data_IF_797948263389
#
_entry.id   IF_797948263389
#
_cell.length_a   1.000
_cell.length_b   1.000
_cell.length_c   1.000
_cell.angle_alpha   90.00
_cell.angle_beta   90.00
_cell.angle_gamma   90.00
#
_symmetry.space_group_name_H-M   'P 1'
#
loop_
_entity.id
_entity.type
_entity.pdbx_description
1 polymer ?
#
# COMPACT_ATOMS: atom_id res chain seq x y z
N UNK A 1 -30.64 -36.65 -17.73
CA UNK A 1 -29.45 -35.90 -16.89
C UNK A 1 -28.67 -35.42 -17.69
N UNK A 2 -28.28 -36.51 -18.27
CA UNK A 2 -26.54 -36.75 -18.88
C UNK A 2 -26.57 -36.61 -20.11
N UNK A 3 -27.58 -36.32 -20.83
CA UNK A 3 -27.97 -36.53 -22.04
C UNK A 3 -27.76 -35.20 -22.59
N UNK A 4 -27.79 -34.06 -21.64
CA UNK A 4 -28.05 -32.73 -21.45
C UNK A 4 -26.45 -32.17 -21.94
N UNK A 5 -25.91 -31.52 -22.97
CA UNK A 5 -24.67 -30.88 -23.24
C UNK A 5 -24.16 -30.06 -22.00
N UNK A 6 -24.71 -29.29 -21.58
CA UNK A 6 -24.37 -28.45 -20.94
C UNK A 6 -24.22 -28.60 -18.94
N UNK A 7 -24.77 -30.26 -18.63
CA UNK A 7 -24.81 -31.22 -17.70
C UNK A 7 -23.20 -31.46 -18.11
N UNK A 8 -22.67 -32.29 -18.81
CA UNK A 8 -21.16 -32.64 -19.09
C UNK A 8 -20.55 -31.70 -19.44
N UNK A 9 -20.50 -30.64 -19.61
CA UNK A 9 -19.79 -29.47 -19.57
C UNK A 9 -19.49 -28.82 -18.25
N UNK A 10 -20.02 -29.00 -17.45
CA UNK A 10 -20.49 -28.38 -16.29
C UNK A 10 -18.96 -28.18 -15.60
N UNK A 11 -18.42 -29.62 -15.22
CA UNK A 11 -17.39 -30.42 -14.82
C UNK A 11 -16.31 -28.96 -15.30
N UNK A 12 -15.97 -28.90 -16.61
CA UNK A 12 -15.08 -27.88 -17.78
C UNK A 12 -15.09 -26.82 -17.23
N UNK A 13 -16.90 -26.20 -17.04
CA UNK A 13 -17.06 -24.89 -16.76
C UNK A 13 -16.63 -24.78 -15.34
N UNK A 14 -16.99 -25.88 -14.34
CA UNK A 14 -16.58 -25.46 -12.71
C UNK A 14 -14.29 -25.38 -12.68
N UNK A 15 -13.89 -26.32 -13.65
CA UNK A 15 -12.47 -25.96 -13.42
C UNK A 15 -11.88 -24.50 -14.29
N UNK A 16 -12.65 -24.08 -15.27
CA UNK A 16 -12.32 -23.15 -16.09
C UNK A 16 -12.71 -22.01 -15.03
N UNK A 17 -13.59 -21.72 -14.30
CA UNK A 17 -13.94 -21.27 -13.28
C UNK A 17 -12.93 -20.98 -11.91
N UNK A 18 -12.82 -22.38 -11.36
CA UNK A 18 -11.60 -22.47 -10.40
C UNK A 18 -10.00 -22.01 -10.46
N UNK A 19 -9.90 -22.51 -12.13
CA UNK A 19 -8.58 -21.82 -13.27
C UNK A 19 -8.31 -20.09 -12.81
N UNK A 20 -9.63 -19.50 -13.31
CA UNK A 20 -9.47 -18.15 -13.17
C UNK A 20 -9.22 -17.44 -12.40
N UNK A 21 -10.03 -18.01 -10.68
CA UNK A 21 -9.85 -17.44 -9.45
C UNK A 21 -8.87 -17.93 -8.78
N UNK A 22 -8.02 -18.84 -9.81
CA UNK A 22 -6.63 -19.12 -8.72
C UNK A 22 -5.40 -18.48 -9.52
N UNK A 23 -5.46 -17.97 -10.73
CA UNK A 23 -4.76 -16.80 -11.03
C UNK A 23 -4.22 -15.18 -10.03
N UNK A 24 -5.42 -14.96 -9.52
CA UNK A 24 -5.66 -14.11 -8.24
C UNK A 24 -4.33 -14.53 -7.16
N UNK A 25 -4.00 -16.12 -6.82
CA UNK A 25 -2.94 -15.69 -6.35
C UNK A 25 -1.93 -15.72 -6.42
N UNK A 26 -1.60 -15.73 -7.70
CA UNK A 26 -0.39 -15.73 -7.86
C UNK A 26 0.54 -14.42 -7.55
N UNK A 27 0.05 -13.17 -7.29
CA UNK A 27 0.98 -11.83 -6.46
C UNK A 27 1.51 -12.79 -5.59
N UNK A 28 0.33 -13.55 -4.52
CA UNK A 28 0.56 -13.53 -2.99
C UNK A 28 1.50 -15.01 -2.80
N UNK A 29 1.53 -15.82 -3.78
CA UNK A 29 2.04 -17.19 -2.99
C UNK A 29 3.85 -17.01 -2.90
N UNK A 30 4.38 -16.15 -3.62
CA UNK A 30 5.60 -16.12 -2.88
C UNK A 30 6.34 -14.23 -3.13
N UNK A 31 5.91 -13.61 -2.09
CA UNK A 31 6.22 -12.24 -1.84
C UNK A 31 7.44 -12.12 -1.98
N UNK A 32 8.35 -11.87 -3.18
CA UNK A 32 10.12 -11.44 -3.14
C UNK A 32 10.33 -9.67 -3.05
N UNK A 33 10.43 -9.49 -2.38
CA UNK A 33 10.50 -7.65 -2.24
C UNK A 33 11.72 -7.53 -3.46
N UNK A 34 11.54 -6.43 -3.79
CA UNK A 34 12.07 -5.97 -5.08
C UNK A 34 11.87 -4.15 -4.61
N UNK A 35 13.18 -3.40 -5.06
CA UNK A 35 13.73 -2.19 -4.60
C UNK A 35 12.77 -1.73 -3.43
N UNK A 36 13.26 -2.59 -2.16
CA UNK A 36 12.05 -2.50 -1.16
C UNK A 36 12.89 -1.08 -0.14
N UNK A 37 12.42 0.24 0.10
CA UNK A 37 13.30 1.66 0.14
C UNK A 37 13.08 1.38 2.24
N UNK A 38 14.47 1.12 2.00
CA UNK A 38 15.07 1.46 3.87
C UNK A 38 16.05 2.58 3.78
N UNK A 39 15.72 3.79 4.53
CA UNK A 39 16.46 4.57 5.05
C UNK A 39 17.54 4.55 5.52
N UNK A 40 18.63 4.54 5.40
CA UNK A 40 20.27 4.89 6.12
C UNK A 40 20.48 6.19 6.56
N UNK A 41 20.96 6.46 7.59
CA UNK A 41 21.35 8.21 8.33
C UNK A 41 22.79 7.92 9.13
N UNK A 42 23.82 8.33 8.76
CA UNK A 42 25.12 8.05 9.15
C UNK A 42 24.95 9.65 9.95
N UNK A 43 24.77 9.62 11.51
CA UNK A 43 25.25 11.49 11.60
C UNK A 43 26.31 10.87 12.76
N UNK A 44 27.39 9.81 12.55
CA UNK A 44 28.44 9.59 13.17
C UNK A 44 29.78 10.50 13.06
N UNK A 45 30.32 11.28 13.71
CA UNK A 45 31.26 12.26 13.46
C UNK A 45 32.36 11.64 13.16
N UNK A 46 32.97 10.24 13.47
CA UNK A 46 34.14 9.61 13.98
C UNK A 46 35.06 9.66 14.69
N UNK A 47 36.02 8.53 15.02
CA UNK A 47 36.61 9.44 16.16
C UNK A 47 38.47 9.04 15.70
N UNK A 48 39.18 10.05 16.35
CA UNK A 48 40.44 10.61 15.95
C UNK A 48 40.83 9.46 17.40
N UNK A 49 41.95 8.27 17.03
CA UNK A 49 42.57 7.69 17.74
C UNK A 49 44.09 7.85 17.91
N UNK A 50 45.17 7.85 18.67
CA UNK A 50 45.94 8.05 18.91
C UNK A 50 47.03 7.56 17.92
N UNK A 51 47.86 7.88 16.29
CA UNK A 51 48.84 7.30 16.00
C UNK A 51 47.71 6.50 14.94
N UNK A 52 46.54 6.78 15.24
CA UNK A 52 45.44 6.29 13.88
C UNK A 52 44.96 6.86 12.67
N UNK A 53 44.50 6.82 11.49
CA UNK A 53 43.69 7.50 10.80
C UNK A 53 42.06 7.58 11.34
N UNK A 54 41.61 8.65 11.17
CA UNK A 54 39.85 9.03 11.69
C UNK A 54 39.43 7.84 11.31
N UNK A 55 38.93 7.01 12.34
CA UNK A 55 37.92 5.76 12.22
C UNK A 55 36.42 6.56 12.18
N UNK A 56 35.37 6.07 10.36
CA UNK A 56 34.24 6.03 11.04
C UNK A 56 33.64 5.21 10.69
N UNK A 57 33.17 4.51 11.92
CA UNK A 57 32.52 3.28 11.77
C UNK A 57 30.92 3.39 10.86
N UNK A 58 30.00 4.23 11.07
CA UNK A 58 29.36 4.58 10.39
C UNK A 58 29.15 4.47 9.15
N UNK A 59 30.37 5.27 8.70
CA UNK A 59 30.53 5.41 7.19
C UNK A 59 30.87 4.01 6.46
N UNK A 60 31.42 2.78 7.61
CA UNK A 60 31.95 1.44 7.40
C UNK A 60 30.57 0.62 7.07
N UNK A 61 29.69 1.07 7.94
CA UNK A 61 27.95 0.23 7.99
C UNK A 61 27.63 0.73 6.76
N UNK A 62 27.57 2.15 6.25
CA UNK A 62 26.72 2.60 4.82
C UNK A 62 27.16 1.90 3.67
N UNK A 63 28.19 2.08 3.16
CA UNK A 63 29.09 0.97 2.33
C UNK A 63 28.75 -0.87 2.17
N UNK A 64 29.00 -1.26 3.77
CA UNK A 64 28.71 -2.11 3.46
C UNK A 64 27.76 -2.79 3.33
N UNK A 65 26.44 -2.39 3.86
CA UNK A 65 24.94 -2.15 3.15
C UNK A 65 24.96 -1.78 1.47
N UNK A 66 25.48 -0.78 1.60
CA UNK A 66 25.55 -0.35 -0.41
C UNK A 66 26.21 -1.74 -1.15
N UNK A 67 27.09 -2.59 -0.54
CA UNK A 67 27.85 -3.51 -1.36
C UNK A 67 26.99 -4.89 -1.25
N UNK A 68 26.00 -4.57 -0.01
CA UNK A 68 25.21 -6.28 -0.32
C UNK A 68 24.48 -6.46 -1.18
N UNK A 69 23.80 -4.81 -1.90
CA UNK A 69 22.86 -4.64 -2.64
C UNK A 69 23.48 -4.80 -4.08
N UNK A 70 24.82 -4.50 -4.26
CA UNK A 70 25.52 -4.78 -5.93
C UNK A 70 25.20 -5.92 -6.10
N UNK A 71 26.05 -7.10 -4.72
CA UNK A 71 26.89 -7.86 -4.90
C UNK A 71 25.62 -9.30 -5.13
N UNK A 72 24.01 -8.68 -5.15
CA UNK A 72 22.98 -10.10 -5.19
C UNK A 72 22.62 -9.62 -6.85
N UNK A 73 22.86 -8.63 -7.61
CA UNK A 73 21.97 -8.81 -8.86
C UNK A 73 22.90 -9.20 -9.53
N UNK A 74 22.45 -10.61 -10.23
CA UNK A 74 22.55 -10.23 -11.77
C UNK A 74 22.01 -9.10 -12.62
N UNK A 75 22.99 -8.60 -13.76
CA UNK A 75 22.71 -7.31 -14.51
C UNK A 75 21.08 -7.67 -14.46
N UNK A 76 19.88 -8.21 -14.89
CA UNK A 76 18.76 -7.90 -15.36
C UNK A 76 17.54 -8.27 -13.75
N UNK A 77 18.24 -8.69 -12.52
CA UNK A 77 17.34 -8.84 -11.62
C UNK A 77 17.25 -7.35 -10.61
N UNK A 78 16.18 -6.77 -9.96
CA UNK A 78 16.09 -5.72 -9.19
C UNK A 78 16.28 -6.24 -7.77
N UNK A 79 17.55 -5.15 -7.20
CA UNK A 79 17.38 -5.99 -6.02
C UNK A 79 16.94 -6.04 -5.17
N UNK A 80 16.60 -7.13 -3.80
CA UNK A 80 15.51 -6.74 -2.74
C UNK A 80 15.56 -5.84 -2.16
N UNK A 81 16.46 -4.79 -1.69
CA UNK A 81 16.32 -3.90 -0.93
C UNK A 81 16.86 -2.30 -1.40
N UNK A 82 16.48 -0.86 -1.75
CA UNK A 82 16.47 0.08 -2.31
C UNK A 82 17.18 0.57 -1.28
N UNK A 83 18.72 0.91 -0.36
CA UNK A 83 18.98 1.61 0.60
C UNK A 83 18.98 3.69 0.01
N UNK A 84 18.42 3.81 0.69
CA UNK A 84 18.02 5.30 0.48
C UNK A 84 18.85 6.08 1.75
N UNK A 85 20.00 6.97 1.56
CA UNK A 85 20.93 7.31 2.41
C UNK A 85 20.07 8.76 2.20
N UNK A 86 20.03 9.49 3.60
CA UNK A 86 19.29 10.66 4.25
C UNK A 86 20.14 11.51 4.83
N UNK A 87 19.97 12.92 5.25
CA UNK A 87 21.42 13.53 5.23
C UNK A 87 21.20 13.84 6.75
N UNK A 88 19.55 13.46 7.52
CA UNK A 88 19.77 13.61 9.06
C UNK A 88 18.48 13.06 9.60
N UNK A 89 18.64 12.86 10.75
CA UNK A 89 17.41 12.16 11.69
C UNK A 89 15.71 13.04 11.81
N UNK A 90 16.14 13.97 11.21
CA UNK A 90 14.63 15.37 11.37
C UNK A 90 14.00 14.65 9.59
N UNK A 91 15.06 15.06 8.68
CA UNK A 91 14.73 14.51 7.28
C UNK A 91 14.32 12.56 7.23
N UNK A 92 14.97 11.77 8.03
CA UNK A 92 14.60 10.59 8.41
C UNK A 92 12.79 10.55 8.65
N UNK A 93 12.38 11.08 9.48
CA UNK A 93 11.00 11.19 10.09
C UNK A 93 10.33 11.51 9.13
N UNK A 94 10.17 12.81 8.45
CA UNK A 94 9.90 13.41 7.32
C UNK A 94 9.61 12.47 6.44
N UNK A 95 10.45 11.81 6.03
CA UNK A 95 10.43 10.70 5.11
C UNK A 95 9.56 9.31 4.99
N UNK A 96 9.57 9.05 6.58
CA UNK A 96 8.84 8.20 7.19
C UNK A 96 7.52 8.48 6.99
N UNK A 97 6.62 9.81 7.67
CA UNK A 97 5.58 10.57 7.57
C UNK A 97 4.71 10.34 6.01
N UNK A 98 6.04 11.02 5.29
CA UNK A 98 5.87 11.00 3.95
C UNK A 98 5.82 9.74 2.54
N UNK A 99 5.18 8.80 3.45
CA UNK A 99 5.50 7.50 3.19
C UNK A 99 6.71 6.87 1.97
N UNK A 100 7.82 7.31 2.49
CA UNK A 100 9.05 7.16 1.44
C UNK A 100 9.59 6.22 1.07
N UNK A 101 9.61 5.06 2.57
CA UNK A 101 10.32 4.08 3.06
C UNK A 101 9.74 3.48 4.19
N UNK A 102 9.99 2.01 4.35
CA UNK A 102 9.57 1.29 5.16
C UNK A 102 9.81 1.05 6.61
N UNK A 103 10.99 1.08 6.76
CA UNK A 103 12.44 1.07 7.57
C UNK A 103 13.38 2.44 7.48
N UNK A 104 14.09 2.68 8.60
CA UNK A 104 15.26 3.84 8.71
C UNK A 104 16.23 3.26 9.73
N UNK A 105 17.36 3.40 9.65
CA UNK A 105 18.56 2.93 10.64
C UNK A 105 19.14 3.94 11.04
N UNK A 106 19.27 4.29 12.04
CA UNK A 106 20.29 5.85 12.16
C UNK A 106 21.00 5.59 13.25
N UNK A 107 22.49 5.92 12.67
CA UNK A 107 23.50 5.80 12.89
C UNK A 107 24.11 6.90 13.99
N UNK A 108 23.78 7.11 15.13
CA UNK A 108 24.10 8.42 15.95
C UNK A 108 25.86 8.74 15.81
N UNK A 109 25.65 10.24 16.33
CA UNK A 109 27.15 11.10 16.31
C UNK A 109 27.79 10.24 16.58
N UNK A 110 27.28 10.28 18.10
CA UNK A 110 28.85 9.23 19.11
C UNK A 110 29.00 7.57 18.70
N UNK A 111 28.27 7.44 17.62
CA UNK A 111 28.94 5.54 17.33
C UNK A 111 29.94 5.61 17.70
N UNK A 112 31.11 5.86 16.62
CA UNK A 112 32.35 6.15 16.57
C UNK A 112 33.22 5.74 18.25
N UNK A 113 32.97 7.03 18.66
CA UNK A 113 33.67 7.19 19.96
C UNK A 113 33.13 5.94 20.82
N UNK A 114 31.75 5.49 20.95
CA UNK A 114 31.26 4.65 21.94
C UNK A 114 32.32 3.50 20.82
N UNK A 115 32.07 2.69 20.11
CA UNK A 115 32.44 1.60 20.03
C UNK A 115 34.51 1.79 20.30
N UNK A 116 35.02 2.69 19.95
CA UNK A 116 36.15 2.66 20.30
C UNK A 116 36.08 2.73 21.94
N UNK A 117 35.62 2.97 22.95
CA UNK A 117 35.69 2.81 24.39
C UNK A 117 35.47 1.22 24.73
N UNK A 118 34.91 0.37 23.85
CA UNK A 118 34.79 -0.81 24.02
C UNK A 118 36.50 -1.96 24.25
N UNK A 119 37.48 -1.09 23.60
CA UNK A 119 38.68 -1.67 24.09
C UNK A 119 39.19 -1.07 24.85
N UNK A 120 38.81 -0.41 25.90
CA UNK A 120 39.10 0.50 27.20
C UNK A 120 38.83 -0.26 28.32
N UNK A 121 38.96 -0.23 29.69
CA UNK A 121 38.44 -0.38 30.98
C UNK A 121 37.14 0.10 31.23
N UNK A 122 36.47 0.75 31.12
CA UNK A 122 35.66 1.53 30.97
C UNK A 122 34.35 1.66 29.45
N UNK A 123 34.18 0.56 29.09
CA UNK A 123 33.61 0.11 27.89
C UNK A 123 32.41 0.53 27.96
N UNK A 124 31.47 1.44 26.62
CA UNK A 124 30.63 2.27 26.52
C UNK A 124 30.04 1.48 25.13
N UNK A 125 28.43 1.06 25.28
CA UNK A 125 28.26 0.17 23.61
C UNK A 125 27.34 1.08 23.09
N UNK A 126 27.88 1.37 21.51
CA UNK A 126 27.37 2.07 20.94
C UNK A 126 25.91 1.38 20.57
N UNK A 127 24.93 2.48 20.64
CA UNK A 127 23.18 2.30 19.98
C UNK A 127 22.68 2.62 18.45
N UNK A 128 22.34 2.00 18.10
CA UNK A 128 21.36 1.82 16.77
C UNK A 128 20.19 2.34 16.92
N UNK A 129 19.20 2.96 15.95
CA UNK A 129 17.96 3.09 15.91
C UNK A 129 17.66 2.76 15.09
N UNK A 130 16.80 1.81 14.88
CA UNK A 130 15.86 1.10 13.76
C UNK A 130 14.32 1.84 14.11
N UNK A 131 13.92 2.62 13.18
CA UNK A 131 12.55 2.83 12.93
C UNK A 131 11.68 2.17 12.01
N UNK A 132 10.52 2.17 12.60
CA UNK A 132 9.56 0.78 11.46
C UNK A 132 8.18 1.24 11.23
N UNK A 133 8.11 1.26 9.76
CA UNK A 133 7.04 2.73 9.55
C UNK A 133 5.49 1.67 9.08
N UNK A 134 5.09 0.78 10.81
CA UNK A 134 3.86 -0.20 10.11
C UNK A 134 2.57 0.53 9.51
N UNK A 135 2.60 2.06 9.27
CA UNK A 135 1.42 2.58 9.08
C UNK A 135 1.49 2.31 7.85
N UNK A 136 2.61 2.26 6.90
CA UNK A 136 2.80 2.66 5.33
C UNK A 136 2.42 0.92 5.19
N UNK A 137 3.41 -0.34 5.26
CA UNK A 137 2.00 -1.58 5.09
C UNK A 137 3.03 -2.41 6.35
N UNK A 138 2.32 -2.92 7.18
CA UNK A 138 3.34 -3.40 8.34
C UNK A 138 3.84 -5.01 8.04
N UNK A 139 3.33 -5.33 6.60
CA UNK A 139 4.26 -6.35 6.24
C UNK A 139 5.36 -6.50 5.43
N UNK A 140 5.50 -5.49 4.87
CA UNK A 140 6.85 -4.42 4.20
C UNK A 140 7.34 -3.76 5.59
N UNK A 141 6.93 -3.39 6.42
CA UNK A 141 7.66 -3.00 7.37
C UNK A 141 8.34 -3.75 8.23
N UNK A 142 7.69 -4.71 8.36
CA UNK A 142 8.16 -6.47 9.40
C UNK A 142 9.20 -6.48 8.69
N UNK A 143 9.28 -6.64 7.69
CA UNK A 143 10.17 -7.60 6.64
C UNK A 143 11.26 -6.78 6.44
N UNK A 144 11.21 -5.38 6.16
CA UNK A 144 12.50 -4.04 6.34
C UNK A 144 13.14 -4.38 7.69
N UNK A 145 12.24 -4.39 8.55
CA UNK A 145 13.24 -4.14 10.34
C UNK A 145 14.00 -5.69 10.84
N UNK A 146 13.50 -6.60 9.87
CA UNK A 146 14.30 -8.03 9.93
C UNK A 146 15.34 -7.72 9.11
N UNK A 147 15.48 -6.93 7.88
CA UNK A 147 16.57 -6.64 7.24
C UNK A 147 17.36 -5.98 8.20
N UNK A 148 16.61 -4.63 8.72
CA UNK A 148 17.74 -4.06 9.51
C UNK A 148 18.08 -4.70 10.35
N UNK A 149 17.51 -5.48 11.00
CA UNK A 149 18.23 -6.36 12.43
C UNK A 149 19.44 -7.34 12.16
N UNK A 150 19.12 -7.49 10.84
CA UNK A 150 20.17 -8.88 10.40
C UNK A 150 21.29 -8.00 10.01
N UNK A 151 21.43 -6.85 9.20
CA UNK A 151 22.32 -6.19 9.15
C UNK A 151 23.45 -6.08 10.45
N UNK A 152 22.54 -5.22 11.65
CA UNK A 152 23.17 -5.33 12.78
C UNK A 152 23.66 -6.35 13.70
N UNK A 153 23.21 -7.83 13.04
CA UNK A 153 23.39 -8.85 13.85
C UNK A 153 24.56 -9.70 13.06
N UNK A 154 25.16 -8.98 11.94
CA UNK A 154 26.20 -9.36 10.84
C UNK A 154 27.05 -8.24 11.54
N UNK A 155 26.91 -7.52 11.66
CA UNK A 155 27.84 -6.10 12.74
C UNK A 155 28.27 -6.65 14.31
N UNK A 156 27.38 -7.12 14.52
CA UNK A 156 27.98 -7.33 16.20
C UNK A 156 28.93 -8.31 16.43
N UNK A 157 28.24 -9.11 15.07
CA UNK A 157 29.32 -10.54 15.32
C UNK A 157 30.98 -9.87 14.48
N UNK A 158 30.93 -9.26 13.71
CA UNK A 158 32.26 -8.82 13.15
C UNK A 158 32.74 -8.05 13.83
N UNK A 159 32.36 -6.98 14.58
CA UNK A 159 32.44 -5.98 16.36
C UNK A 159 33.60 -7.28 17.25
N UNK A 160 32.41 -8.44 17.50
CA UNK A 160 32.61 -9.19 18.17
C UNK A 160 34.04 -9.35 18.09
N UNK A 161 34.30 -10.75 16.82
CA UNK A 161 35.61 -10.49 16.51
C UNK A 161 36.76 -9.89 16.43
N UNK A 162 36.51 -8.72 15.73
CA UNK A 162 37.49 -7.62 15.58
C UNK A 162 37.97 -7.08 17.23
N UNK A 163 37.44 -7.52 18.24
CA UNK A 163 37.78 -7.03 19.48
C UNK A 163 38.37 -8.18 20.16
N UNK A 164 38.05 -9.31 20.44
CA UNK A 164 38.75 -10.53 20.70
C UNK A 164 39.84 -10.75 20.03
N UNK A 165 40.08 -10.36 19.08
CA UNK A 165 41.29 -10.48 18.30
C UNK A 165 42.65 -9.61 18.19
N UNK A 166 42.09 -8.35 18.64
CA UNK A 166 42.87 -7.17 19.22
C UNK A 166 42.98 -7.24 20.48
N UNK A 167 42.23 -7.92 21.68
CA UNK A 167 42.47 -8.83 23.22
C UNK A 167 43.37 -9.82 23.30
N UNK A 168 43.42 -11.02 22.37
CA UNK A 168 44.53 -12.24 22.37
C UNK A 168 45.57 -11.10 21.52
N UNK A 169 46.06 -10.65 20.76
CA UNK A 169 47.28 -10.11 20.56
C UNK A 169 47.81 -8.91 21.44
N UNK A 170 47.34 -8.35 22.54
CA UNK A 170 47.63 -7.79 23.72
C UNK A 170 47.37 -8.17 24.81
N UNK A 171 47.43 -9.93 24.53
CA UNK A 171 47.96 -10.70 25.84
C UNK A 171 47.17 -10.12 27.13
N UNK A 172 45.61 -9.47 26.50
CA UNK A 172 45.46 -8.55 27.57
C UNK A 172 43.57 -9.65 28.61
N UNK A 173 43.94 -9.56 29.77
CA UNK A 173 42.63 -10.67 30.90
C UNK A 173 41.21 -9.61 30.47
N UNK A 174 40.08 -10.07 30.48
CA UNK A 174 39.17 -9.28 29.99
C UNK A 174 38.68 -8.92 31.46
N UNK A 175 37.95 -7.66 31.67
CA UNK A 175 37.33 -7.62 32.89
C UNK A 175 35.77 -7.83 32.68
N UNK A 176 35.08 -7.97 33.65
CA UNK A 176 33.75 -8.66 33.59
C UNK A 176 32.42 -7.50 32.72
N UNK A 177 33.29 -6.22 32.88
CA UNK A 177 32.00 -5.37 32.34
C UNK A 177 32.76 -5.77 30.61
N UNK A 178 33.98 -5.46 29.92
CA UNK A 178 34.52 -5.80 28.88
C UNK A 178 34.00 -7.32 28.39
N UNK A 179 33.82 -8.29 29.28
CA UNK A 179 33.63 -9.70 28.11
C UNK A 179 31.57 -9.56 28.60
N UNK A 180 30.57 -8.53 29.57
CA UNK A 180 29.93 -8.32 29.01
C UNK A 180 29.22 -7.06 27.57
N UNK A 181 30.45 -6.41 27.30
CA UNK A 181 29.79 -5.60 26.51
C UNK A 181 30.46 -6.05 25.21
N UNK A 182 31.36 -7.62 24.99
CA UNK A 182 31.52 -8.03 23.71
C UNK A 182 30.22 -9.01 23.31
N UNK A 183 29.50 -9.41 24.35
CA UNK A 183 28.42 -10.53 24.43
C UNK A 183 27.89 -9.42 23.10
N UNK A 184 27.22 -8.38 23.21
CA UNK A 184 26.29 -7.77 22.24
C UNK A 184 27.06 -6.52 22.48
N UNK A 185 27.97 -5.72 21.35
CA UNK A 185 29.18 -4.58 21.02
C UNK A 185 27.90 -3.93 20.97
N UNK A 186 26.88 -3.74 20.12
CA UNK A 186 26.30 -2.67 19.14
C UNK A 186 24.72 -2.85 20.03
N UNK A 187 24.32 -2.19 20.78
CA UNK A 187 22.99 -2.26 21.44
C UNK A 187 22.00 -2.02 20.33
N UNK A 188 20.66 -2.09 20.21
CA UNK A 188 19.67 -2.02 18.92
C UNK A 188 18.11 -1.21 20.09
N UNK A 189 18.10 0.03 19.57
CA UNK A 189 16.76 0.61 20.19
C UNK A 189 15.74 0.22 19.19
N UNK A 190 14.61 -0.53 18.94
CA UNK A 190 13.89 -0.55 18.03
C UNK A 190 12.60 0.49 18.09
N UNK A 191 12.20 1.11 17.25
CA UNK A 191 10.86 2.52 17.52
C UNK A 191 9.83 2.12 16.34
N UNK A 192 8.81 1.80 16.46
CA UNK A 192 7.65 1.82 16.00
C UNK A 192 7.10 3.05 15.55
N UNK A 193 7.30 3.65 13.86
CA UNK A 193 6.50 5.14 13.70
C UNK A 193 5.51 4.65 13.26
N UNK A 194 4.71 5.91 13.31
CA UNK A 194 3.13 5.53 11.79
C UNK A 194 2.41 4.45 12.65
N UNK A 195 2.03 4.18 14.22
CA UNK A 195 2.10 3.28 14.45
C UNK A 195 0.44 2.45 14.13
N UNK A 196 -0.01 1.42 13.54
CA UNK A 196 -1.50 0.94 13.87
C UNK A 196 -2.24 0.98 14.56
N UNK A 197 -2.02 1.00 15.50
CA UNK A 197 -2.99 1.10 16.66
C UNK A 197 -3.33 -0.37 16.79
N UNK A 198 -4.32 -0.43 18.00
CA UNK A 198 -5.15 -1.48 18.30
C UNK A 198 -6.46 -1.44 17.56
N UNK A 199 -7.41 -2.05 16.87
CA UNK A 199 -8.49 -2.57 16.19
C UNK A 199 -8.37 -1.57 14.95
N UNK A 200 -7.10 -2.19 14.24
CA UNK A 200 -6.89 -1.73 12.63
C UNK A 200 -6.46 -2.96 12.09
N UNK A 201 -7.06 -4.56 12.29
CA UNK A 201 -6.96 -5.22 11.57
C UNK A 201 -5.82 -5.52 11.27
N UNK A 202 -5.02 -5.64 12.11
CA UNK A 202 -3.00 -5.37 11.90
C UNK A 202 -3.08 -4.63 10.84
N UNK A 203 -3.33 -3.57 10.68
CA UNK A 203 -2.78 -2.29 9.48
C UNK A 203 -3.75 -2.81 8.61
N UNK A 204 -4.48 -3.48 8.54
CA UNK A 204 -5.75 -3.73 7.21
C UNK A 204 -6.89 -2.98 7.35
N UNK A 205 -7.33 -2.38 7.88
CA UNK A 205 -8.35 -1.18 8.03
C UNK A 205 -8.64 -0.75 7.01
N UNK A 206 -7.62 0.39 6.12
CA UNK A 206 -7.81 0.93 5.22
C UNK A 206 -8.90 -0.12 4.02
N UNK A 207 -7.87 -1.39 3.89
CA UNK A 207 -8.29 -3.00 2.69
C UNK A 207 -9.73 -3.55 3.77
N UNK A 208 -10.03 -3.50 4.65
CA UNK A 208 -11.19 -3.81 5.00
C UNK A 208 -12.35 -2.74 4.55
N UNK A 209 -11.91 -1.42 5.00
CA UNK A 209 -13.41 -1.00 4.36
C UNK A 209 -13.78 -0.82 2.64
N UNK A 210 -12.66 -1.43 2.03
CA UNK A 210 -12.67 -1.39 0.41
C UNK A 210 -13.93 -2.30 -0.21
N UNK A 211 -13.90 -3.51 0.73
CA UNK A 211 -15.20 -4.65 -0.19
C UNK A 211 -16.23 -4.42 -0.27
N UNK A 212 -16.99 -4.04 1.22
CA UNK A 212 -18.34 -3.54 1.84
C UNK A 212 -18.26 -2.08 0.65
N UNK A 213 -17.59 -1.01 0.76
CA UNK A 213 -17.84 0.20 -0.15
C UNK A 213 -18.01 -0.14 -1.77
N UNK A 214 -17.21 -1.13 -1.90
CA UNK A 214 -17.58 -1.29 -3.49
C UNK A 214 -18.40 -1.84 -3.91
N UNK A 215 -19.19 -2.75 -2.70
CA UNK A 215 -20.37 -3.63 -3.03
C UNK A 215 -21.79 -2.88 -3.16
N UNK A 216 -21.86 -1.68 -2.05
CA UNK A 216 -22.57 -0.92 -2.18
C UNK A 216 -22.53 -0.12 -3.12
N UNK A 217 -21.59 0.59 -3.61
CA UNK A 217 -21.52 1.91 -4.90
C UNK A 217 -21.49 0.50 -6.05
N UNK A 218 -21.68 -0.69 -6.47
CA UNK A 218 -21.86 -1.55 -7.57
C UNK A 218 -23.27 -1.38 -7.67
N UNK A 219 -24.08 -1.72 -6.15
CA UNK A 219 -25.71 -1.96 -5.94
C UNK A 219 -25.79 -0.63 -6.63
N UNK A 220 -25.68 0.19 -5.41
CA UNK A 220 -26.16 1.48 -5.75
C UNK A 220 -26.32 2.25 -7.57
N UNK A 221 -25.18 1.56 -8.36
CA UNK A 221 -25.13 2.12 -9.40
C UNK A 221 -25.60 1.18 -10.21
N UNK A 222 -26.22 -0.39 -9.92
CA UNK A 222 -26.79 -1.08 -10.91
C UNK A 222 -28.57 -0.55 -10.79
N UNK A 223 -29.03 -0.31 -9.72
CA UNK A 223 -30.03 0.47 -9.29
C UNK A 223 -30.39 1.63 -9.98
N UNK A 224 -29.61 2.52 -9.47
CA UNK A 224 -29.98 3.80 -10.62
C UNK A 224 -29.91 3.80 -11.91
N UNK A 225 -29.19 2.59 -12.87
CA UNK A 225 -29.15 2.46 -14.14
C UNK A 225 -30.47 1.81 -14.30
N UNK A 226 -30.92 0.86 -13.56
CA UNK A 226 -32.02 0.17 -13.93
C UNK A 226 -33.04 0.94 -13.94
N UNK A 227 -33.27 1.51 -13.03
CA UNK A 227 -34.48 2.75 -12.73
C UNK A 227 -34.89 3.23 -13.60
N UNK A 228 -33.63 4.35 -14.62
CA UNK A 228 -33.54 5.45 -15.50
C UNK A 228 -34.00 3.94 -17.04
N UNK A 229 -33.11 3.08 -16.76
CA UNK A 229 -34.13 2.22 -18.22
C UNK A 229 -34.84 2.01 -18.49
N UNK A 230 -35.70 2.17 -17.52
CA UNK A 230 -37.16 1.41 -17.67
C UNK A 230 -38.03 2.87 -17.86
N UNK A 231 -37.48 4.76 -17.77
CA UNK A 231 -38.00 4.94 -17.80
C UNK A 231 -38.73 5.77 -19.28
N UNK A 232 -39.60 6.32 -19.55
CA UNK A 232 -40.07 6.41 -20.90
C UNK A 232 -39.28 7.66 -21.79
N UNK A 233 -38.38 7.83 -21.81
CA UNK A 233 -37.30 9.45 -22.43
C UNK A 233 -37.36 9.40 -23.37
N UNK A 234 -37.86 10.30 -23.93
CA UNK A 234 -37.81 10.50 -25.73
C UNK A 234 -37.45 11.78 -26.30
N UNK A 235 -36.32 13.03 -25.36
CA UNK A 235 -35.81 13.78 -26.40
C UNK A 235 -34.96 14.08 -25.47
N UNK A 236 -33.81 14.86 -26.05
CA UNK A 236 -32.27 14.92 -25.61
C UNK A 236 -32.35 15.62 -24.08
N UNK A 237 -33.86 16.72 -23.98
CA UNK A 237 -33.38 17.45 -22.95
C UNK A 237 -33.78 16.41 -21.98
N UNK A 238 -34.81 15.69 -22.15
CA UNK A 238 -35.10 14.77 -20.82
C UNK A 238 -34.26 14.10 -20.37
N UNK A 239 -33.20 13.36 -21.44
CA UNK A 239 -31.88 12.79 -21.30
C UNK A 239 -30.98 13.32 -20.60
N UNK A 240 -30.81 14.50 -20.93
CA UNK A 240 -29.83 15.34 -19.96
C UNK A 240 -30.31 15.71 -18.82
N UNK A 241 -31.95 15.94 -18.50
CA UNK A 241 -32.14 16.30 -17.20
C UNK A 241 -32.36 15.03 -16.10
N UNK A 242 -32.45 13.81 -16.83
CA UNK A 242 -32.35 12.43 -16.11
C UNK A 242 -30.45 11.89 -15.73
N UNK A 243 -29.80 12.47 -16.65
CA UNK A 243 -28.55 12.08 -16.21
C UNK A 243 -27.89 13.19 -15.27
N UNK A 244 -28.49 14.20 -15.36
CA UNK A 244 -27.84 15.13 -14.26
C UNK A 244 -28.89 14.59 -12.88
N UNK A 245 -29.73 14.65 -13.71
CA UNK A 245 -30.58 14.07 -11.91
C UNK A 245 -30.11 12.43 -11.43
N UNK A 246 -29.24 11.77 -12.07
CA UNK A 246 -28.55 10.76 -11.83
C UNK A 246 -27.17 10.73 -11.01
N UNK A 247 -26.56 11.81 -11.57
CA UNK A 247 -25.35 12.30 -10.68
C UNK A 247 -25.65 12.76 -9.63
N UNK A 248 -26.81 13.54 -9.28
CA UNK A 248 -27.48 14.04 -7.78
C UNK A 248 -27.65 13.08 -7.01
N UNK A 249 -28.52 12.32 -7.36
CA UNK A 249 -29.00 11.37 -6.62
C UNK A 249 -28.04 10.57 -6.15
N UNK A 250 -26.66 10.13 -7.25
CA UNK A 250 -25.43 9.46 -6.68
C UNK A 250 -24.55 9.87 -5.66
N UNK A 251 -24.55 11.30 -5.24
CA UNK A 251 -24.06 12.17 -4.31
C UNK A 251 -24.61 11.56 -3.44
N UNK A 252 -26.35 12.01 -3.01
CA UNK A 252 -26.47 11.71 -2.22
C UNK A 252 -26.50 10.57 -1.18
N UNK A 253 -26.56 9.39 -2.30
CA UNK A 253 -26.51 7.92 -2.20
C UNK A 253 -24.81 7.74 -1.37
N UNK A 254 -23.60 8.44 -2.08
CA UNK A 254 -22.56 8.33 -1.84
C UNK A 254 -22.42 9.30 -0.20
N UNK A 255 -23.23 10.50 0.00
CA UNK A 255 -23.22 10.55 1.62
C UNK A 255 -23.72 9.46 2.36
N UNK A 256 -25.36 9.08 2.18
CA UNK A 256 -25.61 8.04 2.79
C UNK A 256 -24.53 6.97 3.40
N UNK A 257 -23.60 6.22 2.44
CA UNK A 257 -22.54 5.10 1.86
C UNK A 257 -21.84 6.00 3.13
N UNK A 258 -20.78 7.00 2.91
CA UNK A 258 -19.74 7.48 3.77
C UNK A 258 -20.19 7.30 5.29
N UNK A 259 -21.11 8.75 5.35
CA UNK A 259 -21.08 8.35 7.01
C UNK A 259 -21.74 7.19 7.73
N UNK A 260 -22.43 6.22 7.10
CA UNK A 260 -23.65 5.41 7.66
C UNK A 260 -22.51 4.10 7.71
N UNK A 261 -21.62 3.97 6.93
CA UNK A 261 -20.36 2.83 6.59
C UNK A 261 -19.30 3.46 7.61
N UNK A 262 -18.77 4.64 8.04
CA UNK A 262 -17.92 4.73 8.87
C UNK A 262 -18.54 4.73 10.36
N UNK A 263 -19.82 5.09 10.56
CA UNK A 263 -20.72 4.77 11.62
C UNK A 263 -20.52 3.50 11.84
N UNK A 264 -21.18 2.24 10.81
CA UNK A 264 -21.06 0.84 11.20
C UNK A 264 -19.67 0.22 11.27
N UNK A 265 -18.47 0.41 10.73
CA UNK A 265 -17.21 0.32 11.22
C UNK A 265 -16.85 0.88 12.41
N UNK A 266 -16.66 1.98 12.75
CA UNK A 266 -17.03 2.06 13.79
C UNK A 266 -17.47 2.36 15.63
N UNK A 267 -18.77 1.67 15.08
CA UNK A 267 -19.64 1.27 16.23
C UNK A 267 -19.80 0.01 16.20
N UNK A 268 -20.26 -0.95 15.53
CA UNK A 268 -20.46 -2.08 15.37
C UNK A 268 -19.56 -2.86 14.81
N UNK A 269 -18.30 -2.57 13.86
CA UNK A 269 -17.10 -3.64 13.92
C UNK A 269 -16.34 -3.20 14.86
N UNK A 270 -16.07 -2.34 15.37
CA UNK A 270 -15.10 -1.64 16.03
C UNK A 270 -13.69 -1.36 16.03
N UNK A 271 -13.54 -0.94 14.59
CA UNK A 271 -12.57 -0.82 14.29
C UNK A 271 -12.37 0.91 14.48
N UNK A 272 -10.85 1.01 15.21
CA UNK A 272 -10.04 2.28 15.35
C UNK A 272 -10.41 3.34 13.94
N UNK A 273 -10.87 4.13 13.85
CA UNK A 273 -11.69 5.35 13.37
C UNK A 273 -10.97 6.16 14.22
N UNK A 274 -9.38 7.16 13.63
CA UNK A 274 -9.02 8.15 14.37
C UNK A 274 -10.15 9.41 14.30
N UNK A 275 -10.52 9.52 12.66
CA UNK A 275 -11.08 10.81 12.57
C UNK A 275 -12.33 10.62 11.77
N UNK A 276 -13.42 10.57 12.41
CA UNK A 276 -14.76 10.49 11.83
C UNK A 276 -15.16 10.97 10.57
N UNK A 277 -15.04 12.33 10.63
CA UNK A 277 -15.62 13.46 9.66
C UNK A 277 -14.40 13.45 8.26
N UNK A 278 -13.32 13.32 8.61
CA UNK A 278 -12.54 13.01 7.09
C UNK A 278 -12.59 11.76 6.79
N UNK A 279 -12.87 10.64 7.99
CA UNK A 279 -12.98 9.31 7.37
C UNK A 279 -14.40 9.24 6.62
N UNK A 280 -15.40 9.90 6.93
CA UNK A 280 -16.92 9.96 6.52
C UNK A 280 -16.84 10.30 4.72
N UNK A 281 -16.34 11.67 5.35
CA UNK A 281 -16.31 12.52 3.96
C UNK A 281 -15.23 12.00 2.92
N UNK A 282 -14.02 11.44 2.79
CA UNK A 282 -12.87 10.63 2.22
C UNK A 282 -14.14 9.77 1.77
N UNK A 283 -14.82 8.58 2.64
CA UNK A 283 -15.61 7.90 1.86
C UNK A 283 -16.70 7.61 1.22
N UNK A 284 -17.26 9.31 1.22
CA UNK A 284 -18.31 9.82 0.83
C UNK A 284 -17.85 9.89 -1.03
N UNK A 285 -16.55 10.69 -1.20
CA UNK A 285 -16.05 10.93 -2.23
C UNK A 285 -16.24 9.51 -2.67
N UNK A 286 -15.17 8.53 -2.68
CA UNK A 286 -14.99 7.36 -2.78
C UNK A 286 -16.15 6.64 -3.38
N UNK A 287 -17.19 6.69 -2.44
CA UNK A 287 -18.27 6.12 -2.97
C UNK A 287 -19.25 6.75 -3.95
N UNK A 288 -18.79 8.29 -4.08
CA UNK A 288 -19.14 8.87 -5.41
C UNK A 288 -18.35 8.55 -6.51
N UNK A 289 -16.86 8.41 -6.63
CA UNK A 289 -16.42 8.18 -7.66
C UNK A 289 -16.69 7.07 -7.91
N UNK A 290 -16.52 5.93 -7.45
CA UNK A 290 -17.28 4.54 -7.97
C UNK A 290 -18.31 4.29 -8.38
N UNK A 291 -19.80 4.96 -8.09
CA UNK A 291 -20.96 4.67 -8.50
C UNK A 291 -20.63 5.69 -10.28
N UNK A 292 -20.14 6.61 -9.95
CA UNK A 292 -19.84 7.73 -11.58
C UNK A 292 -19.25 6.67 -12.19
N UNK A 293 -18.10 6.12 -12.19
CA UNK A 293 -17.16 4.98 -12.96
C UNK A 293 -18.16 4.62 -13.60
N UNK A 294 -18.96 3.06 -12.51
CA UNK A 294 -19.87 2.22 -12.67
C UNK A 294 -20.98 2.52 -13.98
N UNK A 295 -21.22 3.84 -13.48
CA UNK A 295 -22.51 4.17 -14.01
C UNK A 295 -21.88 4.81 -15.66
N UNK A 296 -21.02 5.43 -15.55
CA UNK A 296 -20.44 5.92 -16.91
C UNK A 296 -20.36 4.39 -17.62
N UNK A 297 -19.68 3.48 -17.23
CA UNK A 297 -19.54 2.30 -18.24
C UNK A 297 -20.90 1.67 -18.18
N UNK A 298 -21.78 1.48 -17.90
CA UNK A 298 -22.87 0.99 -17.48
C UNK A 298 -24.28 1.34 -18.56
N UNK A 299 -23.39 2.90 -18.65
CA UNK A 299 -24.44 3.94 -20.17
C UNK A 299 -23.89 3.53 -21.04
N UNK A 300 -22.62 3.26 -21.02
CA UNK A 300 -22.02 2.67 -22.70
C UNK A 300 -22.53 1.27 -23.21
N UNK A 301 -22.51 0.60 -22.47
CA UNK A 301 -22.69 -0.99 -22.90
C UNK A 301 -23.46 -1.93 -22.37
N UNK A 302 -24.54 -0.72 -21.03
CA UNK A 302 -25.21 -1.58 -20.18
C UNK A 302 -25.41 -2.30 -19.20
N UNK A 303 -26.37 -3.06 -18.62
CA UNK A 303 -26.09 -3.86 -17.68
C UNK A 303 -25.32 -5.21 -17.07
N UNK A 304 -24.96 -5.50 -18.44
CA UNK A 304 -23.81 -6.51 -18.83
C UNK A 304 -22.49 -6.39 -18.49
N UNK A 305 -22.50 -4.55 -18.51
CA UNK A 305 -20.78 -4.33 -17.89
C UNK A 305 -20.71 -4.65 -16.45
N UNK A 306 -21.74 -4.91 -15.63
CA UNK A 306 -21.92 -4.76 -14.32
C UNK A 306 -20.91 -5.96 -13.90
N UNK A 307 -20.37 -7.31 -14.57
CA UNK A 307 -19.36 -8.36 -14.82
C UNK A 307 -18.02 -8.10 -14.70
N UNK A 308 -17.66 -7.02 -15.06
CA UNK A 308 -16.52 -6.59 -15.66
C UNK A 308 -15.98 -5.94 -13.95
N UNK A 309 -16.91 -4.81 -13.35
CA UNK A 309 -16.81 -4.73 -12.03
C UNK A 309 -16.55 -5.29 -10.93
N UNK A 310 -17.77 -6.68 -10.55
CA UNK A 310 -17.46 -7.71 -10.06
C UNK A 310 -16.05 -8.65 -10.00
N UNK A 311 -16.18 -8.73 -11.11
CA UNK A 311 -14.40 -9.41 -11.50
C UNK A 311 -13.36 -8.36 -10.85
N UNK A 312 -13.17 -7.29 -10.99
CA UNK A 312 -11.71 -6.24 -10.57
C UNK A 312 -12.10 -6.51 -9.22
N UNK A 313 -13.24 -6.70 -8.38
CA UNK A 313 -13.44 -7.09 -6.70
C UNK A 313 -12.48 -7.89 -6.30
N UNK A 314 -12.78 -9.17 -7.20
CA UNK A 314 -12.26 -10.67 -6.75
C UNK A 314 -10.72 -10.18 -7.42
N UNK A 315 -10.46 -9.67 -8.45
CA UNK A 315 -8.72 -9.69 -8.37
C UNK A 315 -8.37 -8.22 -8.36
N UNK A 316 -8.62 -7.24 -7.72
CA UNK A 316 -8.26 -6.27 -6.83
C UNK A 316 -7.80 -6.54 -5.48
N UNK A 317 -9.01 -6.99 -4.81
CA UNK A 317 -8.46 -7.56 -3.30
C UNK A 317 -7.67 -7.76 -2.92
N UNK A 318 -6.86 -9.36 -3.09
CA UNK A 318 -5.57 -9.91 -2.87
C UNK A 318 -4.57 -8.75 -2.98
N UNK A 319 -4.29 -8.15 -3.90
CA UNK A 319 -2.95 -7.16 -4.31
C UNK A 319 -3.10 -5.87 -3.58
N UNK A 320 -4.44 -5.26 -2.77
CA UNK A 320 -4.52 -3.96 -2.64
C UNK A 320 -3.79 -4.02 -0.83
N UNK A 321 -3.35 -5.68 -0.45
CA UNK A 321 -3.30 -5.81 0.70
C UNK A 321 -1.56 -5.90 0.75
N UNK A 322 -0.93 -6.10 -0.51
CA UNK A 322 0.31 -5.80 -0.38
C UNK A 322 0.60 -4.77 -0.46
N UNK A 323 2.29 -4.57 -0.38
CA UNK A 323 3.31 -3.38 -0.65
C UNK A 323 3.59 -3.45 -2.32
N UNK A 324 3.57 -2.76 -2.96
CA UNK A 324 3.80 -2.52 -4.42
C UNK A 324 5.51 -3.41 -4.83
N UNK A 325 6.51 -2.93 -3.64
CA UNK A 325 7.82 -3.33 -3.80
C UNK A 325 7.79 -5.33 -3.58
N UNK A 326 6.55 -5.69 -2.87
CA UNK A 326 6.06 -7.28 -2.69
C UNK A 326 5.38 -7.79 -3.90
N UNK A 327 5.33 -7.39 -4.93
CA UNK A 327 4.67 -7.51 -6.51
C UNK A 327 5.95 -7.65 -7.40
N UNK A 328 5.45 -8.47 -8.20
CA UNK A 328 5.77 -8.49 -9.78
C UNK A 328 5.85 -7.31 -10.42
N UNK A 329 7.01 -6.89 -11.00
CA UNK A 329 6.83 -6.07 -11.99
C UNK A 329 5.72 -5.85 -12.60
N UNK A 330 5.14 -6.92 -13.32
CA UNK A 330 3.80 -6.71 -14.25
C UNK A 330 2.73 -6.42 -13.34
N UNK A 331 2.40 -7.20 -11.75
CA UNK A 331 1.36 -6.82 -11.07
C UNK A 331 1.75 -5.27 -10.72
N UNK A 332 2.94 -4.87 -10.23
CA UNK A 332 2.72 -3.12 -9.54
C UNK A 332 2.71 -2.69 -10.54
N UNK A 333 3.37 -2.59 -11.90
CA UNK A 333 3.21 -1.47 -13.15
C UNK A 333 1.95 -1.56 -13.53
N UNK A 334 1.51 -2.89 -14.31
CA UNK A 334 0.26 -2.91 -15.07
C UNK A 334 -1.11 -3.05 -14.19
N UNK A 335 -1.05 -3.47 -13.13
CA UNK A 335 -2.62 -3.81 -12.39
C UNK A 335 -2.57 -3.06 -11.39
N UNK A 336 -1.58 -3.11 -10.16
CA UNK A 336 -1.72 -2.39 -9.26
C UNK A 336 -1.74 -0.77 -9.44
N UNK A 337 -0.96 -0.61 -10.43
CA UNK A 337 -0.99 0.93 -10.67
C UNK A 337 -2.34 1.60 -11.21
N UNK A 338 -3.12 0.61 -12.15
CA UNK A 338 -4.24 1.03 -12.73
C UNK A 338 -5.87 0.83 -11.67
N UNK A 339 -5.41 0.07 -10.59
CA UNK A 339 -6.84 0.26 -9.72
C UNK A 339 -7.30 1.22 -9.31
N UNK A 340 -8.50 1.61 -9.60
CA UNK A 340 -9.41 2.89 -8.58
C UNK A 340 -8.83 2.51 -7.43
N UNK A 341 -9.78 1.79 -6.69
CA UNK A 341 -9.64 1.23 -5.15
C UNK A 341 -8.27 1.36 -4.34
N UNK A 342 -6.86 0.89 -5.22
CA UNK A 342 -5.65 2.04 -4.81
C UNK A 342 -6.00 2.92 -3.84
N UNK A 343 -6.60 4.08 -4.87
CA UNK A 343 -6.54 5.09 -4.06
C UNK A 343 -7.49 5.48 -3.33
N UNK A 344 -8.51 4.55 -2.91
CA UNK A 344 -9.13 4.85 -1.62
C UNK A 344 -8.01 4.29 -0.79
N UNK A 345 -7.37 2.81 -0.76
CA UNK A 345 -6.50 2.17 0.61
C UNK A 345 -5.51 3.35 0.61
N UNK A 346 -4.82 3.82 -0.23
CA UNK A 346 -3.96 5.47 0.23
C UNK A 346 -4.34 6.06 0.98
N UNK A 347 -5.33 6.85 0.29
CA UNK A 347 -5.99 8.12 1.28
C UNK A 347 -6.45 7.90 2.45
N UNK A 348 -6.98 6.03 2.76
CA UNK A 348 -7.74 6.16 4.23
C UNK A 348 -6.25 5.56 4.57
N UNK A 349 -5.22 5.38 4.57
CA UNK A 349 -3.78 4.89 5.68
C UNK A 349 -3.11 6.31 5.80
N UNK A 350 -3.30 7.14 5.30
CA UNK A 350 -3.08 8.78 4.92
C UNK A 350 -4.14 9.08 6.40
N UNK A 351 -4.88 9.24 5.89
CA UNK A 351 -5.66 9.47 7.31
C UNK A 351 -5.80 8.72 9.09
N UNK A 352 -5.52 7.14 8.40
CA UNK A 352 -5.68 6.40 10.10
C UNK A 352 -4.49 6.42 10.21
N UNK A 353 -2.86 6.42 9.93
CA UNK A 353 -1.80 6.07 10.48
C UNK A 353 -0.77 7.42 10.40
N UNK A 354 -1.34 7.92 9.42
CA UNK A 354 -0.08 9.49 9.11
C UNK A 354 -0.90 10.99 9.98
N UNK A 355 -1.52 10.89 10.29
CA UNK A 355 -2.45 11.92 11.13
C UNK A 355 -2.60 13.20 9.87
N UNK A 356 -2.60 12.65 8.68
CA UNK A 356 -3.32 13.65 7.22
C UNK A 356 -4.84 13.60 7.97
N UNK A 357 -5.57 14.85 7.58
CA UNK A 357 -7.01 15.12 7.74
C UNK A 357 -7.49 14.82 6.39
N UNK A 358 -8.33 15.22 5.67
CA UNK A 358 -8.91 15.38 4.44
C UNK A 358 -8.20 16.61 3.75
N UNK A 359 -7.45 16.20 3.52
CA UNK A 359 -6.34 17.37 2.43
C UNK A 359 -6.65 17.07 0.42
N UNK A 360 -6.13 17.73 -0.29
CA UNK A 360 -6.10 17.44 -1.32
C UNK A 360 -4.75 17.35 -1.63
N UNK A 361 -4.60 15.84 -2.00
CA UNK A 361 -3.42 14.73 -1.91
C UNK A 361 -3.78 13.77 -3.11
N UNK A 362 -2.64 13.15 -3.62
CA UNK A 362 -2.60 12.15 -5.00
C UNK A 362 -3.91 11.71 -5.11
N UNK A 363 -4.13 10.54 -3.88
CA UNK A 363 -5.35 10.19 -3.93
C UNK A 363 -6.41 10.62 -4.13
N UNK A 364 -7.09 11.78 -3.44
CA UNK A 364 -8.05 12.18 -3.77
C UNK A 364 -8.15 13.31 -4.78
N UNK A 365 -6.96 13.77 -5.19
CA UNK A 365 -6.69 14.21 -6.94
C UNK A 365 -7.17 13.20 -7.92
N UNK A 366 -6.84 12.16 -7.80
CA UNK A 366 -7.23 10.63 -8.57
C UNK A 366 -8.61 10.53 -8.53
N UNK A 367 -9.50 10.40 -7.53
CA UNK A 367 -10.56 10.22 -7.20
C UNK A 367 -11.11 11.08 -7.97
N UNK A 368 -10.89 12.45 -7.92
CA UNK A 368 -11.70 13.29 -8.42
C UNK A 368 -11.87 13.51 -9.93
N UNK A 369 -10.57 12.88 -10.71
CA UNK A 369 -10.45 13.11 -11.72
C UNK A 369 -11.16 11.99 -11.89
N UNK A 370 -11.37 10.79 -11.93
CA UNK A 370 -12.21 9.57 -12.23
C UNK A 370 -13.40 9.85 -12.43
N UNK A 371 -14.01 10.37 -11.29
CA UNK A 371 -15.28 10.86 -10.97
C UNK A 371 -15.97 11.64 -11.84
N UNK A 372 -15.04 13.09 -12.28
CA UNK A 372 -14.80 14.11 -13.45
C UNK A 372 -15.40 13.21 -14.56
N UNK A 373 -14.34 12.54 -15.22
CA UNK A 373 -14.54 11.78 -16.22
C UNK A 373 -15.80 10.90 -16.70
N UNK A 374 -16.40 10.09 -15.42
CA UNK A 374 -17.25 9.15 -15.35
C UNK A 374 -18.84 10.30 -15.26
N UNK A 375 -18.65 11.37 -15.13
CA UNK A 375 -19.54 12.34 -15.45
C UNK A 375 -19.96 13.18 -16.80
N UNK A 376 -18.61 13.11 -17.14
CA UNK A 376 -18.60 13.46 -18.97
C UNK A 376 -18.89 12.60 -19.43
N UNK A 377 -18.73 11.46 -19.21
CA UNK A 377 -19.18 9.98 -19.94
C UNK A 377 -20.37 9.91 -19.95
N UNK A 378 -21.30 9.64 -18.70
CA UNK A 378 -22.11 9.85 -18.37
C UNK A 378 -23.42 10.60 -19.30
N UNK A 379 -23.03 12.71 -19.12
CA UNK A 379 -23.74 13.10 -19.74
C UNK A 379 -23.38 13.17 -21.25
N UNK A 380 -22.55 12.62 -21.56
CA UNK A 380 -22.08 12.23 -23.11
C UNK A 380 -23.05 11.19 -23.80
N UNK A 381 -23.27 10.52 -23.12
CA UNK A 381 -24.31 9.32 -23.19
C UNK A 381 -25.69 10.00 -23.99
N UNK A 382 -26.23 10.90 -22.96
CA UNK A 382 -27.03 11.68 -23.30
C UNK A 382 -27.32 12.26 -24.53
N UNK A 383 -26.30 12.65 -25.31
CA UNK A 383 -26.22 13.28 -26.74
C UNK A 383 -25.86 11.90 -28.03
N UNK A 384 -26.22 10.70 -27.22
CA UNK A 384 -26.24 9.53 -28.25
C UNK A 384 -27.50 9.68 -29.49
N UNK A 385 -27.29 9.44 -30.43
CA UNK A 385 -29.13 9.56 -31.45
C UNK A 385 -29.10 8.53 -31.25
N UNK A 386 -30.68 8.02 -31.11
CA UNK A 386 -31.38 7.04 -31.29
C UNK A 386 -31.49 6.86 -32.48
N UNK A 387 -30.91 5.57 -32.66
CA UNK A 387 -31.14 4.79 -33.93
C UNK A 387 -32.55 4.60 -34.09
N UNK A 388 -33.16 5.05 -35.32
CA UNK A 388 -34.70 4.63 -35.61
C UNK A 388 -34.48 3.29 -35.97
N UNK A 389 -35.49 2.32 -35.14
CA UNK A 389 -35.83 0.68 -35.47
C UNK A 389 -36.59 1.91 -36.85
N UNK A 390 -36.17 1.14 -38.02
CA UNK A 390 -37.09 0.92 -39.17
C UNK A 390 -38.35 -0.29 -38.37
N UNK A 391 -39.20 0.21 -38.38
CA UNK A 391 -40.62 -0.26 -38.29
C UNK A 391 -40.81 -1.01 -39.47
N UNK A 392 -40.15 -2.29 -39.94
CA UNK A 392 -40.24 -3.36 -41.31
C UNK A 392 -41.92 -3.07 -41.58
N UNK A 393 -42.33 -2.28 -42.51
CA UNK A 393 -43.26 -2.41 -43.20
C UNK A 393 -43.44 -3.45 -44.24
N UNK A 394 -44.44 -4.57 -43.51
CA UNK A 394 -44.46 -5.93 -44.24
C UNK A 394 -46.16 -6.05 -43.97
N UNK A 395 -47.10 -4.45 -44.68
CA UNK A 395 -48.33 -4.90 -45.09
C UNK A 395 -48.33 -4.76 -46.85
N UNK A 396 -48.30 -6.05 -47.36
CA UNK A 396 -48.79 -6.07 -48.51
C UNK A 396 -48.36 -7.12 -49.04
N UNK A 397 -49.13 -8.18 -49.46
CA UNK A 397 -50.73 -8.23 -49.82
C UNK A 397 -51.03 -9.90 -50.10
N UNK A 398 -52.27 -9.86 -49.85
CA UNK A 398 -53.43 -10.65 -49.98
C UNK A 398 -53.28 -12.62 -50.40
#
# INVERSE_FOLDING_TARGET
MFKNKLVLVSPIIALAVIFIFSLTLFPSVQPKPKNLPIAIVNEDEGVELPNQPKMNMGQTIVEMMQKTSTSTSTKDEEPAVKWVEVKSSNAVQKGLDNQKYYAALVIPKDFSAKQASLRTPAPSAPEIQILINQGMNMAAATMAGQVLNGVVDNMNNTVRNQLLDGFEKQGATLTAKQAASLAVPITKKVTNVNEIGTNSANGNAPISLFQPLWMASLASAAILFIAISKMPITTRKEKLVTKAGQIIMSAIVALVIGFGFTWIAKGMVGLNIPDFMDTALFLTITSFTFILMILAVLSLVGIKGIGFFALLLFFGGPILAMAPEMMSPFYRDWIYSWLPMRFMVDGLRKIFFFGEGLTWNTPISVLVWIGLAGMIVILGTALKRNKVKEVGSDSRNM
#
